data_IF_995743524045
#
_entry.id   IF_995743524045
#
_cell.length_a   1.000
_cell.length_b   1.000
_cell.length_c   1.000
_cell.angle_alpha   90.00
_cell.angle_beta   90.00
_cell.angle_gamma   90.00
#
_symmetry.space_group_name_H-M   'P 1'
#
loop_
_entity.id
_entity.type
_entity.pdbx_description
1 polymer ?
#
# COMPACT_ATOMS: atom_id res chain seq x y z
N UNK A 1 28.76 19.71 -38.67
CA UNK A 1 28.78 19.00 -38.34
C UNK A 1 27.22 18.29 -37.76
N UNK A 2 26.75 17.23 -38.75
CA UNK A 2 25.35 17.13 -38.05
C UNK A 2 25.44 15.95 -37.06
N UNK A 3 24.45 16.36 -35.58
CA UNK A 3 23.88 15.40 -34.80
C UNK A 3 23.31 14.52 -35.50
N UNK A 4 23.54 13.06 -35.60
CA UNK A 4 22.72 11.96 -36.03
C UNK A 4 22.30 11.76 -34.77
N UNK A 5 20.78 12.03 -34.82
CA UNK A 5 20.21 11.22 -33.79
C UNK A 5 20.13 9.98 -33.46
N UNK A 6 20.47 9.91 -31.96
CA UNK A 6 20.68 8.61 -31.60
C UNK A 6 19.81 7.16 -32.66
N UNK A 7 20.20 6.52 -32.85
CA UNK A 7 19.24 5.10 -33.51
C UNK A 7 17.82 5.02 -32.35
N UNK A 8 16.78 4.67 -32.49
CA UNK A 8 15.75 4.66 -32.03
C UNK A 8 16.26 3.49 -30.32
N UNK A 9 16.80 2.28 -30.62
CA UNK A 9 17.18 1.78 -29.67
C UNK A 9 17.77 1.97 -28.63
N UNK A 10 18.46 2.94 -28.68
CA UNK A 10 19.57 3.52 -27.96
C UNK A 10 18.32 4.92 -26.88
N UNK A 11 17.74 5.77 -27.72
CA UNK A 11 16.70 5.78 -27.01
C UNK A 11 15.66 5.17 -26.51
N UNK A 12 15.27 4.36 -26.43
CA UNK A 12 14.33 3.53 -26.02
C UNK A 12 15.24 2.79 -24.31
N UNK A 13 16.49 2.37 -24.86
CA UNK A 13 17.30 1.62 -23.53
C UNK A 13 17.57 3.38 -22.15
N UNK A 14 17.38 4.05 -23.00
CA UNK A 14 17.86 5.07 -22.12
C UNK A 14 16.27 5.92 -21.65
N UNK A 15 15.36 5.45 -22.06
CA UNK A 15 13.79 5.96 -21.57
C UNK A 15 13.93 4.96 -20.62
N UNK A 16 14.33 3.74 -20.48
CA UNK A 16 13.66 2.70 -19.69
C UNK A 16 14.72 2.62 -18.69
N UNK A 17 16.09 2.96 -18.46
CA UNK A 17 16.73 3.48 -17.80
C UNK A 17 15.77 5.14 -16.73
N UNK A 18 16.16 6.18 -17.30
CA UNK A 18 15.52 7.32 -17.10
C UNK A 18 14.07 6.90 -16.05
N UNK A 19 13.42 6.20 -16.60
CA UNK A 19 11.92 5.72 -15.92
C UNK A 19 11.92 4.54 -15.06
N UNK A 20 12.92 4.04 -15.34
CA UNK A 20 13.38 2.96 -14.01
C UNK A 20 13.92 3.48 -12.80
N UNK A 21 15.10 4.96 -12.90
CA UNK A 21 15.75 5.21 -11.89
C UNK A 21 14.33 6.50 -11.39
N UNK A 22 13.53 7.01 -12.30
CA UNK A 22 12.06 7.35 -11.10
C UNK A 22 11.44 6.54 -10.73
N UNK A 23 11.20 5.76 -11.07
CA UNK A 23 10.35 4.76 -10.35
C UNK A 23 11.23 4.51 -9.15
N UNK A 24 12.74 4.24 -9.40
CA UNK A 24 12.74 3.66 -7.87
C UNK A 24 12.74 4.60 -6.96
N UNK A 25 12.77 5.83 -7.24
CA UNK A 25 12.66 6.44 -5.75
C UNK A 25 11.11 7.08 -5.97
N UNK A 26 9.96 6.39 -6.71
CA UNK A 26 8.54 6.55 -5.97
C UNK A 26 8.46 6.60 -4.64
N UNK A 27 8.62 5.45 -3.80
CA UNK A 27 8.00 5.92 -2.14
C UNK A 27 9.21 7.31 -1.71
N UNK A 28 10.64 7.50 -2.17
CA UNK A 28 10.75 8.40 -1.48
C UNK A 28 9.96 9.90 -1.36
N UNK A 29 9.70 10.17 -2.60
CA UNK A 29 8.66 10.82 -3.55
C UNK A 29 7.22 10.96 -2.74
N UNK A 30 6.31 9.78 -2.62
CA UNK A 30 5.49 9.66 -2.28
C UNK A 30 5.33 9.71 -0.73
N UNK A 31 6.61 9.19 0.17
CA UNK A 31 6.40 9.11 1.67
C UNK A 31 7.20 10.45 1.98
N UNK A 32 7.93 11.53 1.27
CA UNK A 32 8.58 12.41 1.65
C UNK A 32 7.80 13.86 1.92
N UNK A 33 6.90 13.97 1.16
CA UNK A 33 6.64 15.20 0.60
C UNK A 33 4.61 15.65 1.42
N UNK A 34 3.96 14.28 2.14
CA UNK A 34 2.73 14.64 2.27
C UNK A 34 2.26 14.97 3.22
N UNK A 35 3.07 16.67 4.27
CA UNK A 35 2.56 16.92 5.20
C UNK A 35 1.06 16.62 5.19
N UNK A 36 0.77 16.05 6.81
CA UNK A 36 -0.84 15.74 6.73
C UNK A 36 -1.13 16.98 7.73
N UNK A 37 -1.84 17.80 6.96
CA UNK A 37 -2.31 19.12 8.34
C UNK A 37 -3.62 18.37 9.35
N UNK A 38 -3.24 18.34 9.96
CA UNK A 38 -4.23 18.03 11.35
C UNK A 38 -4.73 19.41 11.85
N UNK A 39 -6.30 19.67 12.01
CA UNK A 39 -6.82 20.63 12.97
C UNK A 39 -6.90 20.56 13.92
N UNK A 40 -7.46 21.39 15.20
CA UNK A 40 -7.77 21.40 16.33
C UNK A 40 -9.01 21.82 16.60
N UNK A 41 -10.45 21.34 16.21
CA UNK A 41 -11.66 21.95 16.87
C UNK A 41 -12.17 21.46 18.11
N UNK A 42 -12.51 22.96 18.49
CA UNK A 42 -12.91 23.14 19.71
C UNK A 42 -14.19 22.65 19.87
N UNK A 43 -14.62 21.59 20.62
CA UNK A 43 -16.10 21.15 20.41
C UNK A 43 -16.49 20.79 22.51
N UNK A 44 -17.76 21.00 22.31
CA UNK A 44 -18.69 21.22 24.07
C UNK A 44 -18.86 19.33 23.57
N UNK A 45 -19.51 19.22 24.89
CA UNK A 45 -19.95 17.70 25.36
C UNK A 45 -21.22 17.50 24.40
N UNK A 46 -21.18 16.53 23.61
CA UNK A 46 -23.03 16.54 23.27
C UNK A 46 -23.58 17.16 21.49
N UNK A 47 -22.21 18.32 21.47
CA UNK A 47 -21.71 18.95 20.05
C UNK A 47 -20.89 18.16 19.20
N UNK A 48 -21.18 18.30 18.23
CA UNK A 48 -20.30 17.61 16.41
C UNK A 48 -19.82 15.77 17.19
N UNK A 49 -20.64 15.13 17.56
CA UNK A 49 -20.25 14.16 17.97
C UNK A 49 -19.82 12.98 16.99
N UNK A 50 -20.33 13.10 15.79
CA UNK A 50 -19.49 12.47 14.79
C UNK A 50 -17.60 13.10 14.65
N UNK A 51 -17.85 13.75 14.99
CA UNK A 51 -16.12 14.44 15.05
C UNK A 51 -15.62 14.05 16.15
N UNK A 52 -15.94 13.28 17.51
CA UNK A 52 -15.60 13.01 18.27
C UNK A 52 -15.21 11.45 18.11
N UNK A 53 -15.88 11.19 17.30
CA UNK A 53 -15.76 9.61 17.40
C UNK A 53 -14.77 9.43 16.21
N UNK A 54 -14.71 10.21 15.30
CA UNK A 54 -13.43 10.41 13.90
C UNK A 54 -12.09 10.53 14.56
N UNK A 55 -12.05 11.65 16.00
CA UNK A 55 -11.28 11.74 16.64
C UNK A 55 -10.67 10.55 17.33
N UNK A 56 -11.31 10.29 17.99
CA UNK A 56 -11.13 9.61 18.83
C UNK A 56 -11.23 7.67 19.00
N UNK A 57 -9.96 7.29 19.26
CA UNK A 57 -9.88 5.78 19.00
C UNK A 57 -10.83 4.90 19.79
N UNK A 58 -11.27 5.29 20.86
CA UNK A 58 -11.73 4.73 21.74
C UNK A 58 -13.24 4.80 21.05
N UNK A 59 -13.77 5.07 20.44
CA UNK A 59 -15.45 5.90 20.12
C UNK A 59 -15.51 5.00 18.99
N UNK A 60 -16.22 4.45 18.46
CA UNK A 60 -16.29 3.90 17.55
C UNK A 60 -18.10 4.30 16.57
N UNK A 61 -17.52 4.86 15.59
CA UNK A 61 -18.99 5.28 14.91
C UNK A 61 -19.92 4.10 14.55
N UNK A 62 -21.06 3.88 14.84
CA UNK A 62 -21.69 2.21 14.26
C UNK A 62 -22.41 3.00 12.39
N UNK A 63 -22.75 4.02 12.81
CA UNK A 63 -23.41 4.27 11.32
C UNK A 63 -22.81 4.79 10.36
N UNK A 64 -21.51 5.05 10.45
CA UNK A 64 -20.60 4.93 8.96
C UNK A 64 -20.17 3.55 8.77
N UNK A 65 -19.67 2.94 10.20
CA UNK A 65 -19.00 1.35 10.11
C UNK A 65 -20.11 0.26 9.46
N UNK A 66 -21.51 0.34 9.85
CA UNK A 66 -22.30 0.05 9.03
C UNK A 66 -23.03 0.28 7.78
N UNK A 67 -22.29 1.22 7.07
CA UNK A 67 -22.60 2.05 6.39
C UNK A 67 -23.26 1.11 5.14
N UNK A 68 -22.08 0.05 4.96
CA UNK A 68 -22.61 -1.23 3.63
C UNK A 68 -23.46 -2.28 4.09
N UNK A 69 -23.68 -2.56 5.60
CA UNK A 69 -24.47 -3.48 5.67
C UNK A 69 -26.13 -3.45 5.39
N UNK A 70 -26.79 -3.88 4.73
CA UNK A 70 -28.04 -3.51 4.38
C UNK A 70 -29.12 -3.33 5.38
N UNK A 71 -29.82 -2.88 5.32
CA UNK A 71 -30.90 -2.40 6.66
C UNK A 71 -31.72 -2.92 7.19
N UNK A 72 -31.74 -4.18 6.66
CA UNK A 72 -32.24 -5.50 7.18
C UNK A 72 -31.76 -6.22 7.97
N UNK A 73 -30.37 -6.05 7.98
CA UNK A 73 -29.16 -6.98 8.92
C UNK A 73 -28.98 -6.02 10.13
N UNK A 74 -29.33 -4.38 10.04
CA UNK A 74 -28.65 -3.95 11.02
C UNK A 74 -29.68 -4.10 12.25
N UNK A 75 -31.33 -4.65 12.30
CA UNK A 75 -32.00 -5.06 13.18
C UNK A 75 -31.33 -5.30 14.78
N UNK A 76 -30.32 -6.13 15.00
CA UNK A 76 -29.78 -6.23 16.20
C UNK A 76 -29.44 -5.19 16.68
N UNK A 77 -28.68 -4.39 15.86
CA UNK A 77 -28.26 -2.98 16.63
C UNK A 77 -29.51 -1.98 17.16
N UNK A 78 -30.56 -1.61 16.02
CA UNK A 78 -31.65 -1.19 16.91
C UNK A 78 -32.50 -1.36 18.03
N UNK A 79 -32.46 -2.65 18.03
CA UNK A 79 -32.87 -3.57 18.90
C UNK A 79 -31.96 -3.08 20.65
N UNK A 80 -30.64 -3.38 20.13
CA UNK A 80 -29.85 -3.22 21.66
C UNK A 80 -30.03 -1.52 21.77
N UNK A 81 -29.95 -0.92 20.57
CA UNK A 81 -29.81 0.46 21.31
C UNK A 81 -31.32 1.37 21.89
N UNK A 82 -32.03 0.61 21.43
CA UNK A 82 -33.66 0.97 21.77
C UNK A 82 -33.88 -0.01 23.14
N UNK A 83 -32.81 -1.36 23.44
CA UNK A 83 -34.25 -1.63 24.89
C UNK A 83 -32.74 -2.19 25.69
N UNK A 84 -31.68 -1.83 25.45
CA UNK A 84 -30.45 -1.71 25.93
C UNK A 84 -29.44 -3.27 25.59
N UNK A 85 -30.05 -4.31 25.15
CA UNK A 85 -29.25 -5.13 24.46
C UNK A 85 -30.08 -5.97 23.68
N UNK A 86 -28.84 -6.87 23.24
CA UNK A 86 -29.76 -7.90 21.93
C UNK A 86 -29.00 -9.31 22.46
N UNK A 87 -29.68 -10.53 22.30
CA UNK A 87 -29.08 -11.81 22.26
C UNK A 87 -29.71 -12.32 21.05
N UNK A 88 -29.22 -12.96 20.46
CA UNK A 88 -29.55 -13.49 19.02
C UNK A 88 -28.24 -13.74 18.21
N UNK A 89 -29.03 -14.56 16.92
CA UNK A 89 -27.95 -14.61 16.01
C UNK A 89 -27.64 -13.62 14.97
N UNK A 90 -26.33 -13.25 14.20
CA UNK A 90 -26.31 -12.27 13.85
C UNK A 90 -26.46 -13.02 12.18
N UNK A 91 -26.54 -11.90 11.45
CA UNK A 91 -26.09 -12.46 9.58
C UNK A 91 -24.96 -12.15 9.81
N UNK A 92 -24.27 -12.59 8.71
CA UNK A 92 -22.80 -12.80 8.49
C UNK A 92 -22.22 -11.64 8.28
N UNK A 93 -22.94 -11.09 7.66
CA UNK A 93 -22.29 -9.82 6.84
C UNK A 93 -22.54 -8.65 8.43
N UNK A 94 -23.67 -8.43 8.89
CA UNK A 94 -23.09 -7.71 10.37
C UNK A 94 -22.51 -8.44 11.78
N UNK A 95 -21.80 -9.75 11.59
CA UNK A 95 -20.90 -10.15 12.49
C UNK A 95 -19.64 -9.53 12.00
N UNK A 96 -19.18 -9.71 10.31
CA UNK A 96 -18.18 -9.16 10.20
C UNK A 96 -17.93 -7.66 10.37
N UNK A 97 -18.67 -6.58 10.68
CA UNK A 97 -18.77 -6.00 10.75
C UNK A 97 -18.66 -5.23 12.39
N UNK A 98 -18.92 -5.98 12.86
CA UNK A 98 -18.71 -5.92 14.39
C UNK A 98 -17.52 -6.73 14.86
N UNK A 99 -17.29 -7.38 14.03
CA UNK A 99 -15.98 -8.29 15.01
C UNK A 99 -14.91 -7.53 15.62
N UNK A 100 -14.17 -6.46 14.70
CA UNK A 100 -13.48 -5.85 15.09
C UNK A 100 -13.72 -4.87 15.26
N UNK A 101 -14.81 -4.39 16.49
CA UNK A 101 -15.20 -3.46 17.45
C UNK A 101 -14.78 -3.45 18.89
N UNK A 102 -13.58 -2.98 19.31
CA UNK A 102 -12.93 -3.58 20.74
C UNK A 102 -12.88 -2.26 21.56
N UNK A 103 -13.76 -0.80 21.00
CA UNK A 103 -14.35 -0.14 21.39
C UNK A 103 -15.04 0.18 22.89
N UNK A 104 -14.86 0.55 23.85
CA UNK A 104 -15.28 0.38 24.56
C UNK A 104 -17.03 1.68 24.66
N UNK A 105 -16.65 2.61 24.14
CA UNK A 105 -17.81 3.58 23.61
C UNK A 105 -18.27 3.60 22.37
N UNK A 106 -19.64 3.34 21.59
CA UNK A 106 -20.05 3.47 20.51
C UNK A 106 -21.14 4.62 19.98
N UNK A 107 -20.85 5.48 18.95
CA UNK A 107 -21.60 6.60 18.76
C UNK A 107 -22.87 5.87 17.62
N UNK A 108 -24.12 6.22 18.01
CA UNK A 108 -24.93 5.58 16.96
C UNK A 108 -26.10 6.20 17.01
N UNK A 109 -26.85 6.74 16.22
CA UNK A 109 -27.93 7.52 15.73
C UNK A 109 -27.95 8.88 16.85
N UNK A 110 -26.71 9.65 16.34
CA UNK A 110 -26.25 11.13 17.18
C UNK A 110 -25.99 10.69 18.74
N UNK A 111 -26.15 9.47 19.91
CA UNK A 111 -26.26 8.99 20.40
C UNK A 111 -24.97 8.36 20.82
N UNK A 112 -24.36 8.47 22.44
CA UNK A 112 -23.30 7.77 22.55
C UNK A 112 -23.86 6.53 23.78
N UNK A 113 -23.21 5.25 23.51
CA UNK A 113 -23.49 4.00 24.22
C UNK A 113 -21.99 3.81 25.11
N UNK A 114 -22.15 2.89 26.16
CA UNK A 114 -21.02 2.02 26.88
C UNK A 114 -21.23 0.81 25.78
N UNK A 115 -20.39 0.29 25.62
CA UNK A 115 -20.68 -1.06 24.36
C UNK A 115 -19.85 -2.09 24.47
N UNK A 116 -20.97 -3.36 24.94
CA UNK A 116 -19.74 -4.66 25.15
C UNK A 116 -20.61 -5.70 23.34
N UNK A 117 -19.98 -5.96 23.03
CA UNK A 117 -20.17 -7.41 22.22
C UNK A 117 -19.49 -8.50 22.28
N UNK A 118 -20.04 -9.66 22.01
CA UNK A 118 -19.52 -11.44 22.66
C UNK A 118 -19.93 -12.06 22.02
N UNK A 119 -19.37 -13.03 21.35
CA UNK A 119 -19.36 -13.89 20.17
C UNK A 119 -19.84 -15.33 21.58
N UNK A 120 -20.65 -16.02 21.67
CA UNK A 120 -20.61 -17.57 22.09
C UNK A 120 -19.93 -18.52 20.73
N UNK A 121 -18.45 -18.50 20.91
CA UNK A 121 -17.04 -19.81 19.78
C UNK A 121 -17.35 -19.04 18.54
N UNK A 122 -16.68 -20.01 17.61
CA UNK A 122 -16.83 -19.69 16.64
C UNK A 122 -18.73 -19.66 15.71
N UNK A 123 -19.61 -18.98 16.50
CA UNK A 123 -20.99 -18.76 16.16
C UNK A 123 -21.17 -17.87 15.38
N UNK A 124 -22.34 -17.01 14.68
CA UNK A 124 -23.26 -16.06 14.81
C UNK A 124 -23.85 -15.70 15.84
N UNK A 125 -23.40 -16.17 17.01
CA UNK A 125 -24.43 -16.16 18.08
C UNK A 125 -23.68 -15.22 19.15
N UNK A 126 -24.62 -14.17 19.04
CA UNK A 126 -23.86 -12.69 19.72
C UNK A 126 -24.47 -12.01 20.56
N UNK A 127 -23.94 -11.47 21.77
CA UNK A 127 -24.90 -10.91 22.57
C UNK A 127 -24.06 -9.08 22.58
N UNK A 128 -24.92 -8.28 22.51
CA UNK A 128 -25.18 -6.34 22.08
C UNK A 128 -25.32 -6.33 23.08
N UNK A 129 -24.80 -5.15 24.15
CA UNK A 129 -25.26 -4.81 25.07
C UNK A 129 -24.42 -2.93 24.98
N UNK A 130 -25.79 -2.23 24.60
CA UNK A 130 -25.81 -0.85 24.26
C UNK A 130 -26.49 -0.15 25.38
N UNK A 131 -25.45 0.25 26.31
CA UNK A 131 -25.87 1.20 27.72
C UNK A 131 -26.09 2.72 26.95
N UNK A 132 -26.96 3.39 27.13
CA UNK A 132 -27.27 4.92 27.38
C UNK A 132 -26.14 5.29 28.02
N UNK A 133 -25.15 6.33 27.53
CA UNK A 133 -24.39 7.19 28.21
C UNK A 133 -24.40 8.86 27.70
N UNK A 134 -24.03 9.65 29.20
CA UNK A 134 -24.31 10.97 28.78
C UNK A 134 -22.66 11.35 27.65
N UNK A 135 -22.52 12.11 27.00
CA UNK A 135 -21.62 12.84 26.05
C UNK A 135 -20.19 13.18 26.86
N UNK A 136 -20.66 13.81 28.47
CA UNK A 136 -19.75 14.40 29.51
C UNK A 136 -19.04 13.23 30.07
N UNK A 137 -19.66 12.33 30.17
CA UNK A 137 -18.64 11.15 30.89
C UNK A 137 -17.67 10.32 29.67
N UNK A 138 -18.12 10.27 28.29
CA UNK A 138 -17.73 9.89 27.17
C UNK A 138 -16.42 10.79 26.83
N UNK A 139 -16.78 11.86 27.43
CA UNK A 139 -15.51 12.83 26.90
C UNK A 139 -14.42 12.96 28.12
N UNK A 140 -15.12 12.89 29.55
CA UNK A 140 -14.02 12.50 30.89
C UNK A 140 -13.50 11.48 30.32
N UNK A 141 -13.87 10.35 30.03
CA UNK A 141 -13.28 8.84 29.94
C UNK A 141 -12.62 9.07 28.81
N UNK A 142 -12.52 9.37 27.31
CA UNK A 142 -11.50 9.47 26.50
C UNK A 142 -10.56 10.73 26.34
N UNK A 143 -11.00 11.85 26.59
CA UNK A 143 -10.14 12.84 26.44
C UNK A 143 -8.68 12.72 26.95
N UNK A 144 -7.91 13.09 26.52
CA UNK A 144 -6.40 12.85 27.21
C UNK A 144 -5.83 14.62 27.33
N UNK A 145 -5.27 14.79 28.45
CA UNK A 145 -3.85 16.60 29.01
C UNK A 145 -3.37 16.49 27.82
N UNK A 146 -3.79 17.88 27.17
CA UNK A 146 -3.10 18.26 26.10
C UNK A 146 -1.48 18.41 26.38
N UNK A 147 -1.06 18.65 28.12
CA UNK A 147 0.24 18.65 28.54
C UNK A 147 1.05 17.42 27.99
N UNK A 148 0.26 16.27 27.99
CA UNK A 148 1.33 15.21 27.40
C UNK A 148 1.19 14.72 25.98
N UNK A 149 0.49 15.46 25.66
CA UNK A 149 0.37 15.10 24.35
C UNK A 149 1.81 16.08 23.24
N UNK A 150 1.69 15.36 22.43
CA UNK A 150 3.06 15.26 21.17
C UNK A 150 3.28 17.05 20.69
N UNK A 151 4.38 17.43 20.80
CA UNK A 151 4.48 18.75 19.97
C UNK A 151 3.29 18.89 18.77
N UNK A 152 3.52 18.47 17.65
CA UNK A 152 2.58 18.80 16.74
C UNK A 152 0.97 18.86 17.17
N UNK A 153 0.56 18.10 18.32
CA UNK A 153 -1.20 17.88 19.41
C UNK A 153 -0.85 19.49 19.53
N UNK A 154 -0.33 19.58 20.36
CA UNK A 154 -0.07 21.34 21.51
C UNK A 154 -0.03 22.58 20.43
N UNK A 155 0.83 22.31 18.82
CA UNK A 155 0.57 23.29 18.27
C UNK A 155 -0.16 23.33 18.02
N UNK A 156 -1.28 22.18 17.48
CA UNK A 156 -2.66 22.31 16.37
C UNK A 156 -3.94 22.90 17.30
N UNK A 157 -3.55 22.84 18.56
CA UNK A 157 -4.60 23.57 19.81
C UNK A 157 -4.23 24.64 19.94
N UNK A 158 -2.57 25.32 19.80
CA UNK A 158 -2.08 26.61 20.25
C UNK A 158 -2.55 27.44 18.96
N UNK A 159 -2.05 27.08 17.55
CA UNK A 159 -2.37 27.23 16.17
C UNK A 159 -3.51 27.61 15.91
N UNK A 160 -4.50 26.19 15.73
CA UNK A 160 -5.50 26.06 15.25
C UNK A 160 -5.35 25.07 14.43
N UNK A 161 -3.98 24.43 13.53
CA UNK A 161 -3.56 23.55 12.87
C UNK A 161 -2.19 23.43 12.86
N UNK A 162 -1.38 22.14 12.30
CA UNK A 162 -0.03 21.60 12.47
C UNK A 162 -0.15 20.73 11.27
N UNK A 163 0.93 20.50 10.23
CA UNK A 163 1.67 20.58 9.24
C UNK A 163 2.78 19.10 10.02
N UNK A 164 2.87 18.96 11.07
CA UNK A 164 4.00 18.13 11.46
C UNK A 164 3.90 16.41 11.30
N UNK A 165 4.71 15.63 10.49
CA UNK A 165 4.71 13.80 11.21
C UNK A 165 5.16 13.84 12.90
N UNK A 166 3.47 12.69 12.87
CA UNK A 166 3.55 12.38 14.09
C UNK A 166 2.36 13.25 15.46
N UNK A 167 1.55 13.94 14.79
CA UNK A 167 0.32 14.29 15.20
C UNK A 167 -0.52 13.31 15.53
N UNK A 168 -1.37 12.69 16.94
CA UNK A 168 -2.26 11.82 17.09
C UNK A 168 -3.86 12.24 17.14
N UNK A 169 -4.36 11.61 16.46
CA UNK A 169 -5.41 11.85 16.13
C UNK A 169 -6.38 11.68 17.92
N UNK A 170 -7.04 12.55 18.14
CA UNK A 170 -7.71 12.13 19.33
C UNK A 170 -8.69 13.65 20.06
N UNK A 171 -9.20 13.04 20.77
CA UNK A 171 -9.48 14.10 22.00
C UNK A 171 -8.74 14.70 23.17
N UNK A 172 -8.50 15.71 23.24
CA UNK A 172 -7.18 16.31 24.02
C UNK A 172 -8.27 17.50 24.90
N UNK A 173 -7.98 17.93 26.65
CA UNK A 173 -8.27 18.73 27.40
C UNK A 173 -7.04 19.52 27.75
N UNK A 174 -8.00 20.83 27.53
CA UNK A 174 -6.89 22.08 27.99
C UNK A 174 -7.71 22.84 28.35
N UNK A 175 -7.19 23.48 29.87
CA UNK A 175 -7.92 24.80 30.51
C UNK A 175 -9.75 24.47 30.27
N UNK A 176 -10.03 23.21 30.99
CA UNK A 176 -11.53 22.88 30.71
C UNK A 176 -11.97 22.50 29.19
N UNK A 177 -11.31 23.20 28.27
CA UNK A 177 -12.02 22.68 27.43
C UNK A 177 -11.81 21.47 26.34
N UNK A 178 -12.39 21.07 25.38
CA UNK A 178 -12.00 19.89 24.96
C UNK A 178 -11.78 20.00 23.34
N UNK A 179 -10.67 19.39 22.77
CA UNK A 179 -10.20 19.67 21.52
C UNK A 179 -9.77 18.47 20.90
N UNK A 180 -11.20 18.44 19.97
CA UNK A 180 -10.58 16.60 18.53
C UNK A 180 -9.75 17.49 17.81
N UNK A 181 -8.88 16.24 18.34
CA UNK A 181 -7.30 16.62 16.58
C UNK A 181 -7.69 15.71 15.59
N UNK A 182 -8.46 16.05 14.83
CA UNK A 182 -8.15 14.79 13.38
C UNK A 182 -7.22 15.73 12.20
N UNK A 183 -7.18 14.87 11.38
CA UNK A 183 -6.98 15.00 9.85
C UNK A 183 -7.77 16.31 9.25
N UNK A 184 -7.73 16.88 8.51
CA UNK A 184 -8.21 18.18 8.27
C UNK A 184 -8.79 17.62 6.78
N UNK A 185 -8.46 16.07 6.07
CA UNK A 185 -8.85 15.88 5.18
C UNK A 185 -8.91 14.16 5.47
N UNK A 186 -9.55 13.58 5.23
CA UNK A 186 -9.55 11.98 5.10
C UNK A 186 -9.04 11.70 3.70
N UNK A 187 -9.20 12.19 2.77
CA UNK A 187 -9.24 11.96 1.22
C UNK A 187 -7.71 12.30 1.11
N UNK A 188 -7.15 13.43 2.08
CA UNK A 188 -5.41 13.15 1.99
C UNK A 188 -4.55 12.01 2.92
N UNK A 189 -5.86 11.17 3.44
CA UNK A 189 -4.73 10.59 4.20
C UNK A 189 -5.17 9.07 3.25
N UNK A 190 -5.73 8.98 2.78
CA UNK A 190 -6.46 7.65 2.17
C UNK A 190 -5.37 8.33 0.75
N UNK A 191 -4.41 9.22 0.26
CA UNK A 191 -4.39 9.89 -1.06
C UNK A 191 -3.00 9.62 -0.46
N UNK A 192 -2.48 9.65 1.10
CA UNK A 192 -0.94 9.33 1.21
C UNK A 192 -0.59 7.84 1.67
N UNK A 193 -1.76 7.49 2.05
CA UNK A 193 -1.95 5.83 2.48
C UNK A 193 -1.81 4.89 0.59
N UNK A 194 -2.28 5.81 -0.25
CA UNK A 194 -2.36 5.22 -1.51
C UNK A 194 -0.70 5.30 -2.11
N UNK A 195 -0.53 6.76 -1.96
CA UNK A 195 0.91 7.10 -2.32
C UNK A 195 1.75 6.24 -1.78
N UNK A 196 1.95 5.59 -0.46
CA UNK A 196 2.96 4.92 0.27
C UNK A 196 2.74 3.34 -0.44
N UNK A 197 1.41 2.67 -0.46
CA UNK A 197 1.12 1.62 -1.15
C UNK A 197 2.48 1.67 -2.33
N UNK A 198 1.44 2.72 -3.24
CA UNK A 198 1.86 2.96 -5.16
C UNK A 198 3.84 2.79 -4.87
N UNK A 199 4.06 3.42 -3.77
CA UNK A 199 5.43 3.97 -3.65
C UNK A 199 6.33 2.93 -3.33
N UNK A 200 5.74 2.06 -2.56
CA UNK A 200 6.47 0.90 -1.88
C UNK A 200 6.50 -0.41 -3.11
N UNK A 201 4.73 -0.59 -4.13
CA UNK A 201 4.94 -1.46 -5.03
C UNK A 201 5.68 -1.31 -6.21
N UNK A 202 6.22 0.49 -6.67
CA UNK A 202 6.68 0.71 -7.82
C UNK A 202 8.33 0.90 -7.82
N UNK A 203 8.78 0.85 -6.47
CA UNK A 203 10.36 0.97 -5.93
C UNK A 203 10.96 -0.33 -6.69
N UNK A 204 10.64 -1.53 -6.76
CA UNK A 204 11.11 -2.63 -7.30
C UNK A 204 10.52 -2.84 -8.65
N UNK A 205 9.97 -1.98 -8.98
CA UNK A 205 9.06 -2.38 -10.46
C UNK A 205 10.37 -0.98 -11.10
N UNK A 206 10.59 0.02 -10.85
CA UNK A 206 11.72 0.49 -10.82
C UNK A 206 12.97 -0.22 -11.20
N UNK A 207 13.43 -0.33 -9.78
CA UNK A 207 15.05 -1.36 -9.93
C UNK A 207 14.59 -2.44 -11.33
N UNK A 208 14.14 -3.12 -11.28
CA UNK A 208 13.52 -4.15 -12.41
C UNK A 208 13.65 -3.49 -14.02
N UNK A 209 13.26 -1.86 -13.80
CA UNK A 209 13.73 -1.71 -15.55
C UNK A 209 14.65 -0.86 -15.53
N UNK A 210 15.12 -0.29 -14.43
CA UNK A 210 17.00 0.25 -14.47
C UNK A 210 17.70 -0.83 -14.18
N UNK A 211 17.44 -2.19 -13.84
CA UNK A 211 18.84 -3.43 -13.70
C UNK A 211 18.78 -4.21 -15.97
N UNK A 212 17.30 -4.09 -16.37
CA UNK A 212 16.95 -4.24 -17.78
C UNK A 212 17.71 -3.50 -18.73
N UNK A 213 17.61 -1.85 -18.22
CA UNK A 213 17.86 -1.08 -18.87
C UNK A 213 19.85 -1.19 -19.10
N UNK A 214 20.62 -1.00 -17.88
CA UNK A 214 21.39 -1.04 -17.68
C UNK A 214 22.48 -2.70 -18.65
N UNK A 215 21.31 -3.66 -18.53
CA UNK A 215 21.91 -5.07 -18.64
C UNK A 215 21.78 -4.74 -20.30
N UNK A 216 20.79 -3.94 -21.11
CA UNK A 216 20.80 -4.25 -22.26
C UNK A 216 21.33 -2.99 -23.10
N UNK A 217 21.83 -1.99 -22.35
CA UNK A 217 23.06 -0.84 -22.42
C UNK A 217 24.31 -1.79 -22.83
N UNK A 218 25.12 -2.37 -21.43
CA UNK A 218 26.40 -3.59 -21.50
C UNK A 218 26.37 -4.41 -22.72
N UNK A 219 25.39 -4.82 -23.32
CA UNK A 219 25.12 -5.33 -24.36
C UNK A 219 25.43 -4.75 -25.78
N UNK A 220 24.63 -3.94 -25.55
CA UNK A 220 24.72 -2.68 -26.77
C UNK A 220 26.20 -2.26 -27.17
N UNK A 221 26.93 -1.65 -25.96
CA UNK A 221 27.98 -1.32 -25.83
C UNK A 221 29.22 -2.28 -25.80
N UNK A 222 28.85 -3.32 -25.67
CA UNK A 222 30.17 -4.65 -25.96
C UNK A 222 29.88 -5.27 -27.52
N UNK A 223 28.76 -5.22 -27.83
CA UNK A 223 28.76 -5.36 -29.63
C UNK A 223 27.66 -4.77 -30.48
N UNK A 224 28.14 -3.86 -30.79
CA UNK A 224 27.10 -2.50 -31.55
C UNK A 224 26.52 -3.13 -32.97
N UNK A 225 27.40 -4.00 -33.58
CA UNK A 225 27.54 -4.35 -34.74
C UNK A 225 26.10 -5.43 -34.93
N UNK A 226 25.67 -6.46 -33.42
CA UNK A 226 24.58 -7.40 -33.57
C UNK A 226 23.15 -6.80 -33.78
N UNK A 227 22.55 -7.62 -34.93
CA UNK A 227 21.15 -7.52 -34.94
C UNK A 227 20.49 -7.56 -34.35
N UNK A 228 21.12 -9.18 -33.43
CA UNK A 228 20.18 -9.93 -32.53
C UNK A 228 20.78 -9.46 -31.20
N UNK A 229 20.20 -8.33 -30.10
CA UNK A 229 21.71 -8.58 -29.01
C UNK A 229 20.87 -9.25 -28.15
N UNK A 230 19.13 -9.68 -28.29
CA UNK A 230 19.00 -11.04 -27.05
C UNK A 230 18.99 -12.41 -27.64
N UNK A 231 19.67 -13.33 -26.44
CA UNK A 231 19.13 -14.83 -26.50
C UNK A 231 18.44 -15.02 -25.52
N UNK A 232 18.40 -16.35 -25.20
CA UNK A 232 17.44 -16.29 -24.20
C UNK A 232 18.61 -16.34 -22.56
N UNK A 233 19.71 -17.26 -22.64
CA UNK A 233 21.12 -16.74 -22.24
C UNK A 233 21.42 -15.61 -21.85
N UNK A 234 20.94 -14.68 -22.48
CA UNK A 234 21.36 -13.42 -22.52
C UNK A 234 20.01 -12.55 -21.57
N UNK A 235 19.32 -13.06 -21.88
CA UNK A 235 17.80 -12.14 -21.33
C UNK A 235 17.90 -12.98 -19.88
N UNK A 236 18.45 -14.05 -19.78
CA UNK A 236 18.24 -14.31 -18.00
C UNK A 236 19.66 -13.21 -17.42
N UNK A 237 20.78 -13.27 -18.02
CA UNK A 237 21.76 -12.72 -17.27
C UNK A 237 21.39 -10.91 -17.40
N UNK A 238 20.42 -10.73 -17.98
CA UNK A 238 19.67 -8.89 -17.52
C UNK A 238 18.96 -9.30 -16.76
N UNK A 239 17.78 -10.04 -16.81
CA UNK A 239 17.32 -10.10 -15.52
C UNK A 239 17.71 -10.44 -14.53
N UNK A 240 18.58 -11.43 -14.49
CA UNK A 240 19.35 -11.56 -13.08
C UNK A 240 20.25 -9.96 -12.70
N UNK A 241 20.46 -9.67 -13.30
CA UNK A 241 21.18 -7.98 -13.01
C UNK A 241 19.92 -7.15 -11.83
N UNK A 242 18.90 -7.77 -11.72
CA UNK A 242 18.35 -7.12 -10.94
C UNK A 242 18.29 -6.98 -9.56
N UNK A 243 18.97 -8.52 -9.02
CA UNK A 243 19.46 -8.89 -7.99
C UNK A 243 20.11 -8.13 -7.58
N UNK A 244 21.30 -8.20 -7.89
CA UNK A 244 22.13 -6.82 -7.42
C UNK A 244 22.26 -5.45 -7.28
N UNK A 245 21.08 -4.88 -8.34
CA UNK A 245 20.96 -3.46 -8.65
C UNK A 245 19.92 -2.87 -7.54
N UNK A 246 19.09 -4.34 -7.20
CA UNK A 246 17.98 -4.01 -6.51
C UNK A 246 18.81 -4.05 -4.78
N UNK A 247 19.39 -4.92 -4.62
CA UNK A 247 20.40 -5.10 -3.24
C UNK A 247 21.34 -3.84 -2.91
N UNK A 248 22.27 -3.23 -4.19
CA UNK A 248 22.77 -1.90 -3.96
C UNK A 248 21.60 -1.14 -3.36
N UNK A 249 20.44 -0.37 -4.53
CA UNK A 249 19.75 0.29 -4.02
C UNK A 249 19.11 0.20 -2.51
N UNK A 250 18.94 -1.13 -1.98
CA UNK A 250 18.02 -1.32 -1.09
C UNK A 250 19.31 -0.83 0.38
N UNK A 251 20.33 -0.91 -0.02
CA UNK A 251 21.52 -0.63 1.12
C UNK A 251 21.67 0.51 0.84
N UNK A 252 21.61 1.49 -0.40
CA UNK A 252 21.98 2.94 0.14
C UNK A 252 20.87 3.78 0.44
N UNK A 253 19.74 3.21 0.16
CA UNK A 253 18.09 4.02 0.20
C UNK A 253 17.45 3.52 1.05
N UNK A 254 17.24 2.51 1.27
CA UNK A 254 15.98 1.99 2.40
C UNK A 254 16.75 1.62 3.52
N UNK A 255 16.05 2.46 4.73
CA UNK A 255 16.56 2.02 6.30
C UNK A 255 15.35 1.18 6.81
N UNK A 256 15.84 -0.07 7.53
CA UNK A 256 14.48 -0.70 8.65
C UNK A 256 15.16 -2.17 8.13
N UNK A 257 13.37 -2.81 8.39
CA UNK A 257 13.24 -3.98 8.40
C UNK A 257 14.65 -4.76 7.56
N UNK A 258 15.09 -6.07 7.62
CA UNK A 258 15.94 -6.46 7.10
C UNK A 258 14.91 -7.51 5.44
N UNK A 259 14.07 -7.74 6.40
CA UNK A 259 13.07 -8.74 4.80
C UNK A 259 12.84 -7.86 3.43
N UNK A 260 13.28 -6.15 3.46
CA UNK A 260 13.02 -5.78 2.78
C UNK A 260 14.38 -5.91 1.58
N UNK A 261 15.69 -6.35 2.18
CA UNK A 261 17.09 -7.09 1.29
C UNK A 261 16.35 -8.23 0.47
N UNK A 262 15.06 -9.10 0.46
CA UNK A 262 14.65 -10.14 0.23
C UNK A 262 13.21 -9.71 -0.75
N UNK A 263 12.26 -8.66 0.09
CA UNK A 263 11.36 -8.60 -1.07
C UNK A 263 11.06 -7.56 -2.03
N UNK A 264 12.12 -6.62 -1.79
CA UNK A 264 12.37 -5.84 -2.81
C UNK A 264 13.13 -6.76 -4.22
N UNK A 265 14.12 -6.98 -3.88
CA UNK A 265 15.40 -7.70 -5.18
C UNK A 265 14.05 -8.92 -5.56
N UNK A 266 13.47 -10.03 -4.77
CA UNK A 266 12.93 -10.86 -5.42
C UNK A 266 11.68 -10.10 -6.62
N UNK A 267 10.40 -8.79 -6.20
CA UNK A 267 9.90 -8.56 -6.74
C UNK A 267 10.45 -7.92 -8.11
N UNK A 268 11.58 -7.30 -7.78
CA UNK A 268 12.60 -6.81 -9.21
C UNK A 268 13.47 -7.83 -9.89
N UNK A 269 13.44 -8.94 -9.45
CA UNK A 269 13.46 -10.21 -10.29
C UNK A 269 12.45 -10.33 -10.94
N UNK A 270 11.34 -10.34 -10.67
CA UNK A 270 9.67 -11.04 -11.16
C UNK A 270 9.34 -10.06 -12.79
N UNK A 271 9.89 -9.05 -12.05
CA UNK A 271 9.85 -7.90 -13.20
C UNK A 271 10.39 -7.60 -14.80
N UNK A 272 12.27 -8.17 -13.86
CA UNK A 272 12.82 -8.07 -14.89
C UNK A 272 12.83 -9.25 -15.74
N UNK A 273 12.27 -10.47 -15.09
CA UNK A 273 12.21 -11.61 -16.13
C UNK A 273 10.96 -11.98 -17.38
N UNK A 274 10.06 -10.66 -16.83
CA UNK A 274 9.63 -9.98 -18.25
C UNK A 274 10.42 -9.78 -19.64
N UNK A 275 11.55 -9.09 -19.45
CA UNK A 275 12.42 -9.73 -20.93
C UNK A 275 12.55 -10.97 -21.45
N UNK A 276 12.90 -11.79 -20.59
CA UNK A 276 13.08 -13.73 -20.69
C UNK A 276 11.77 -13.98 -21.58
N UNK A 277 10.77 -13.82 -20.82
CA UNK A 277 9.32 -14.12 -21.49
C UNK A 277 9.11 -13.25 -22.43
N UNK A 278 9.56 -11.96 -22.91
CA UNK A 278 9.76 -11.54 -24.91
C UNK A 278 10.65 -12.43 -25.55
N UNK A 279 11.79 -12.48 -24.59
CA UNK A 279 12.46 -13.69 -26.00
C UNK A 279 12.34 -14.94 -26.28
N UNK A 280 11.72 -15.07 -25.03
CA UNK A 280 10.72 -16.63 -25.29
C UNK A 280 9.65 -16.49 -26.53
N UNK A 281 8.83 -15.65 -26.22
CA UNK A 281 8.06 -15.41 -27.25
C UNK A 281 8.32 -15.24 -28.83
N UNK A 282 9.13 -14.42 -28.66
CA UNK A 282 9.99 -13.84 -30.05
C UNK A 282 10.88 -15.45 -30.76
N UNK A 283 10.96 -16.38 -30.17
CA UNK A 283 11.63 -17.36 -30.37
C UNK A 283 10.67 -18.47 -30.41
N UNK A 284 8.92 -18.11 -30.25
CA UNK A 284 8.18 -19.42 -29.98
C UNK A 284 8.32 -20.71 -29.15
N UNK A 285 9.31 -20.36 -27.87
CA UNK A 285 10.10 -21.33 -27.08
C UNK A 285 9.00 -21.61 -25.83
N UNK A 286 7.55 -21.54 -26.46
CA UNK A 286 6.08 -21.92 -25.08
C UNK A 286 6.80 -22.39 -23.68
N UNK A 287 7.04 -23.54 -24.06
CA UNK A 287 7.59 -24.19 -22.99
C UNK A 287 8.52 -23.67 -22.02
N UNK A 288 9.74 -23.10 -22.18
CA UNK A 288 10.36 -22.31 -21.45
C UNK A 288 9.55 -21.31 -20.90
N UNK A 289 8.83 -20.41 -21.87
CA UNK A 289 7.82 -18.99 -21.23
C UNK A 289 6.99 -19.42 -20.12
N UNK A 290 6.41 -20.57 -20.03
CA UNK A 290 5.53 -21.04 -18.87
C UNK A 290 6.18 -21.86 -17.90
N UNK A 291 7.66 -22.22 -18.08
CA UNK A 291 8.72 -22.63 -16.95
C UNK A 291 9.07 -21.30 -16.44
N UNK A 292 9.77 -20.52 -16.85
CA UNK A 292 10.06 -19.21 -16.63
C UNK A 292 9.15 -18.15 -15.52
N UNK A 293 7.69 -18.55 -15.99
CA UNK A 293 6.80 -17.49 -15.30
C UNK A 293 6.63 -18.18 -14.53
N UNK A 294 6.11 -19.55 -14.32
CA UNK A 294 5.66 -20.32 -13.33
C UNK A 294 6.87 -20.16 -11.82
N UNK A 295 8.20 -21.31 -12.66
CA UNK A 295 9.60 -20.80 -11.80
C UNK A 295 9.69 -19.61 -11.13
N UNK A 296 9.56 -18.58 -11.45
CA UNK A 296 9.76 -17.40 -10.86
C UNK A 296 8.56 -16.93 -10.48
N UNK A 297 7.73 -17.19 -10.45
CA UNK A 297 6.46 -16.52 -9.34
C UNK A 297 6.32 -17.49 -8.29
N UNK A 298 7.04 -18.84 -8.48
CA UNK A 298 6.82 -19.69 -7.31
C UNK A 298 7.95 -19.05 -6.28
N UNK A 299 9.03 -18.87 -6.86
CA UNK A 299 10.72 -18.27 -6.03
C UNK A 299 10.27 -17.23 -5.58
N UNK A 300 9.67 -16.11 -6.17
CA UNK A 300 9.50 -15.09 -5.30
C UNK A 300 8.62 -15.52 -4.69
N UNK A 301 7.69 -16.09 -4.45
CA UNK A 301 6.26 -15.91 -3.46
C UNK A 301 7.59 -16.65 -2.48
N UNK A 302 7.61 -17.97 -2.67
CA UNK A 302 8.71 -18.90 -1.56
C UNK A 302 9.63 -17.41 -0.86
N UNK A 303 10.32 -17.03 -1.66
CA UNK A 303 11.74 -15.92 -1.39
C UNK A 303 11.05 -14.77 0.07
N UNK A 304 9.69 -14.06 -0.56
CA UNK A 304 8.72 -13.76 0.33
C UNK A 304 7.79 -13.67 2.07
N UNK A 305 7.58 -15.51 1.38
CA UNK A 305 7.44 -15.95 2.67
C UNK A 305 8.10 -16.58 3.82
N UNK A 306 9.64 -16.60 2.98
CA UNK A 306 10.93 -16.92 4.08
C UNK A 306 11.29 -15.65 4.74
N UNK A 307 10.56 -14.44 4.18
CA UNK A 307 11.20 -13.47 4.72
C UNK A 307 10.17 -12.46 5.72
N UNK A 308 8.96 -12.76 5.84
CA UNK A 308 8.17 -12.02 6.27
C UNK A 308 6.96 -13.28 7.21
N UNK A 309 6.86 -14.46 7.03
CA UNK A 309 6.18 -15.79 7.36
C UNK A 309 5.23 -16.11 6.68
N UNK A 310 3.87 -17.21 7.27
CA UNK A 310 2.83 -17.15 6.98
C UNK A 310 2.50 -15.94 6.22
N UNK A 311 2.49 -14.36 6.09
CA UNK A 311 1.69 -13.21 5.86
C UNK A 311 2.23 -12.91 4.75
N UNK A 312 3.65 -14.18 4.29
CA UNK A 312 4.20 -13.91 2.72
C UNK A 312 3.13 -14.53 1.96
N UNK A 313 2.47 -15.55 2.52
CA UNK A 313 1.85 -17.01 1.31
C UNK A 313 0.59 -15.59 1.11
N UNK A 314 0.39 -14.83 1.12
CA UNK A 314 -0.64 -13.36 0.49
C UNK A 314 0.12 -12.76 -0.64
N UNK A 315 1.04 -11.97 0.59
CA UNK A 315 1.76 -11.08 -0.14
C UNK A 315 2.67 -11.58 -1.18
N UNK A 316 3.40 -12.74 -1.33
CA UNK A 316 4.11 -13.51 -2.29
C UNK A 316 3.29 -13.29 -3.71
N UNK A 317 2.05 -14.63 -3.78
CA UNK A 317 1.05 -13.91 -5.06
C UNK A 317 1.13 -12.91 -5.63
N UNK A 318 0.32 -11.80 -4.45
CA UNK A 318 0.72 -10.68 -4.98
C UNK A 318 1.33 -9.59 -5.68
N UNK A 319 2.45 -9.75 -4.83
CA UNK A 319 3.94 -9.43 -5.35
C UNK A 319 4.71 -9.66 -7.01
N UNK A 320 4.28 -10.93 -6.61
CA UNK A 320 4.24 -11.77 -8.63
C UNK A 320 3.42 -11.35 -9.32
N UNK A 321 2.08 -11.05 -9.02
CA UNK A 321 0.95 -10.79 -10.34
C UNK A 321 1.44 -9.33 -10.33
N UNK A 322 1.81 -8.51 -9.93
CA UNK A 322 1.76 -6.76 -9.87
C UNK A 322 3.09 -7.16 -10.78
N UNK A 323 4.05 -7.76 -10.22
CA UNK A 323 5.16 -8.14 -11.08
C UNK A 323 5.10 -8.23 -12.50
N UNK A 324 4.48 -9.25 -12.66
CA UNK A 324 4.09 -9.99 -13.89
C UNK A 324 3.40 -8.88 -15.17
N UNK A 325 2.50 -8.05 -14.58
CA UNK A 325 1.84 -6.79 -14.67
C UNK A 325 2.42 -5.92 -14.91
N UNK A 326 3.50 -5.59 -14.48
CA UNK A 326 4.16 -4.28 -14.92
C UNK A 326 5.86 -4.34 -15.75
N UNK A 327 5.92 -6.27 -15.31
CA UNK A 327 6.84 -7.47 -16.52
C UNK A 327 6.56 -7.23 -18.05
N UNK A 328 5.42 -6.52 -18.47
CA UNK A 328 4.98 -6.22 -19.33
C UNK A 328 5.86 -5.56 -20.35
N UNK A 329 6.70 -4.09 -19.89
CA UNK A 329 7.53 -3.49 -20.31
C UNK A 329 8.79 -4.09 -20.35
N UNK A 330 9.75 -4.44 -19.55
CA UNK A 330 10.46 -5.72 -20.05
C UNK A 330 10.32 -6.86 -21.39
N UNK A 331 9.01 -6.78 -20.98
CA UNK A 331 8.65 -7.98 -21.85
C UNK A 331 8.96 -7.37 -23.66
N UNK A 332 7.97 -6.48 -24.20
CA UNK A 332 8.17 -5.75 -25.08
C UNK A 332 9.54 -5.44 -25.65
N UNK A 333 10.60 -5.18 -24.73
CA UNK A 333 11.55 -5.18 -25.38
C UNK A 333 12.47 -6.33 -24.64
N UNK A 334 12.48 -7.11 -24.27
CA UNK A 334 12.99 -8.62 -24.46
C UNK A 334 12.88 -8.87 -26.16
N UNK A 335 11.16 -8.96 -26.18
CA UNK A 335 10.38 -9.14 -27.62
C UNK A 335 11.03 -8.60 -29.14
N UNK A 336 11.95 -7.31 -29.11
CA UNK A 336 11.87 -6.46 -29.87
C UNK A 336 13.23 -6.18 -30.04
N UNK A 337 14.41 -6.99 -28.69
CA UNK A 337 15.35 -6.63 -28.90
C UNK A 337 15.97 -8.13 -29.31
N UNK A 338 14.94 -9.34 -29.52
CA UNK A 338 15.57 -10.53 -30.08
C UNK A 338 15.02 -10.57 -31.32
N UNK A 339 14.39 -9.93 -32.41
CA UNK A 339 14.23 -10.37 -33.16
C UNK A 339 15.94 -9.17 -34.28
N UNK A 340 15.89 -9.95 -35.26
CA UNK A 340 16.59 -9.35 -36.51
C UNK A 340 16.41 -7.90 -36.71
N UNK A 341 17.07 -7.06 -36.93
CA UNK A 341 16.83 -5.91 -37.79
C UNK A 341 16.17 -6.18 -38.92
N UNK A 342 15.47 -5.10 -39.79
CA UNK A 342 15.22 -5.20 -41.00
C UNK A 342 16.92 -5.60 -41.58
N UNK A 343 17.16 -6.37 -42.24
CA UNK A 343 18.27 -6.54 -43.35
C UNK A 343 17.61 -5.73 -44.66
N UNK A 344 19.02 -5.19 -45.43
CA UNK A 344 19.17 -4.32 -46.69
C UNK A 344 17.66 -5.41 -47.64
N UNK A 345 16.88 -4.50 -47.89
CA UNK A 345 16.55 -5.03 -48.79
C UNK A 345 17.15 -5.24 -50.28
N UNK A 346 17.70 -6.43 -50.27
CA UNK A 346 17.95 -6.50 -51.54
C UNK A 346 17.11 -6.77 -52.71
N UNK A 347 16.94 -5.60 -53.65
CA UNK A 347 16.38 -5.61 -55.08
C UNK A 347 17.42 -5.40 -55.80
#
# INVERSE_FOLDING_TARGET
MSSALPPLRTVAIASLILVGVALSFAFHATAGDAELTYEATAVEPGEDSGLVARAASNVTDLDERLSDTPDQYREPIRTAAATGSFDGTLSPELHIALDDVETPYVRYDERYYEWTFSTRGETTNATIEMRPTDPESVFAAVARPASAAPSGVRTAIDEGTANESGVRSGLYRLDGAYYAVAPESEAAVFAQFAGAIAGFALTPVGRGYAAVGLGLLAYRYREPTRDRLLTVRRAVAVAALALPVALVATALFETGSLSRFVTGPATAAVVASGVVAGVCVAQSRWRSLAGVTVGVGLLATAAITAAIGPTGLVFGPLAAILGFVTGLVPFGYGYWFARTGPGPTTG
#
